data_IF_403129081775
#
_entry.id   IF_403129081775
#
_cell.length_a   1.000
_cell.length_b   1.000
_cell.length_c   1.000
_cell.angle_alpha   90.00
_cell.angle_beta   90.00
_cell.angle_gamma   90.00
#
_symmetry.space_group_name_H-M   'P 1'
#
loop_
_entity.id
_entity.type
_entity.pdbx_description
1 polymer ?
#
# COMPACT_ATOMS: atom_id res chain seq x y z
N UNK A 1 -9.81 21.22 18.05
CA UNK A 1 -8.50 19.74 18.05
C UNK A 1 -7.39 20.78 17.81
N UNK A 2 -6.07 20.68 18.84
CA UNK A 2 -5.14 21.00 18.55
C UNK A 2 -4.09 20.72 17.85
N UNK A 3 -4.14 19.52 17.05
CA UNK A 3 -3.57 18.76 16.07
C UNK A 3 -4.22 18.88 14.90
N UNK A 4 -3.07 19.29 13.82
CA UNK A 4 -3.65 19.68 12.36
C UNK A 4 -4.36 17.98 11.80
N UNK A 5 -5.36 18.51 10.94
CA UNK A 5 -6.22 16.93 10.35
C UNK A 5 -5.95 17.65 9.07
N UNK A 6 -4.91 16.11 8.52
CA UNK A 6 -4.99 15.55 7.25
C UNK A 6 -6.38 14.68 6.70
N UNK A 7 -6.63 15.07 5.56
CA UNK A 7 -7.65 14.40 4.92
C UNK A 7 -6.90 13.77 3.74
N UNK A 8 -7.10 12.47 3.57
CA UNK A 8 -6.44 11.27 2.96
C UNK A 8 -7.67 10.65 2.50
N UNK A 9 -8.09 10.64 1.08
CA UNK A 9 -9.26 9.71 0.44
C UNK A 9 -8.46 9.19 -1.31
N UNK A 10 -9.45 8.57 -1.84
CA UNK A 10 -9.57 7.83 -2.85
C UNK A 10 -10.33 8.07 -3.51
N UNK A 11 -10.69 8.57 -4.89
CA UNK A 11 -11.43 8.77 -5.98
C UNK A 11 -11.90 7.97 -6.43
N UNK A 12 -11.55 6.44 -6.03
CA UNK A 12 -12.56 4.78 -6.66
C UNK A 12 -13.46 4.97 -7.02
N UNK A 13 -15.19 5.58 -5.79
CA UNK A 13 -16.03 5.55 -6.14
C UNK A 13 -16.48 7.00 -6.76
N UNK A 14 -16.08 8.19 -7.08
CA UNK A 14 -16.20 8.98 -7.30
C UNK A 14 -16.69 10.48 -6.41
N UNK A 15 -16.56 9.81 -5.28
CA UNK A 15 -16.96 10.49 -4.43
C UNK A 15 -15.98 11.60 -3.69
N UNK A 16 -14.32 11.56 -3.99
CA UNK A 16 -13.57 12.01 -3.37
C UNK A 16 -13.82 13.54 -3.10
N UNK A 17 -13.99 14.42 -4.17
CA UNK A 17 -14.10 15.76 -4.57
C UNK A 17 -15.19 16.60 -3.43
N UNK A 18 -16.24 15.65 -3.51
CA UNK A 18 -17.51 16.15 -2.92
C UNK A 18 -16.77 16.09 -0.64
N UNK A 19 -16.34 14.78 -0.66
CA UNK A 19 -15.79 14.65 0.28
C UNK A 19 -14.87 15.47 0.59
N UNK A 20 -13.62 16.20 -0.02
CA UNK A 20 -12.92 17.24 0.14
C UNK A 20 -13.60 18.63 0.37
N UNK A 21 -14.14 19.24 -0.49
CA UNK A 21 -15.58 20.24 0.06
C UNK A 21 -16.19 20.63 1.24
N UNK A 22 -16.32 19.24 1.43
CA UNK A 22 -17.01 19.06 2.66
C UNK A 22 -16.25 18.68 4.01
N UNK A 23 -14.90 18.27 3.80
CA UNK A 23 -13.93 18.62 4.58
C UNK A 23 -13.67 19.94 5.03
N UNK A 24 -12.98 20.52 4.19
CA UNK A 24 -12.82 22.12 3.72
C UNK A 24 -13.59 22.70 4.32
N UNK A 25 -15.16 22.95 4.31
CA UNK A 25 -16.07 23.63 5.06
C UNK A 25 -16.13 23.30 6.72
N UNK A 26 -16.16 21.43 6.80
CA UNK A 26 -15.25 21.50 8.25
C UNK A 26 -14.04 22.02 9.01
N UNK A 27 -13.03 22.39 8.08
CA UNK A 27 -12.00 22.96 8.91
C UNK A 27 -10.60 21.81 9.28
N UNK A 28 -10.94 21.35 7.74
CA UNK A 28 -9.28 20.33 7.82
C UNK A 28 -8.12 20.98 7.14
N UNK A 29 -7.04 21.36 7.58
CA UNK A 29 -6.35 21.99 7.52
C UNK A 29 -5.13 21.56 6.22
N UNK A 30 -4.90 20.19 5.67
CA UNK A 30 -4.40 19.32 4.88
C UNK A 30 -5.09 18.53 4.37
N UNK A 31 -5.15 18.50 2.58
CA UNK A 31 -5.27 17.46 1.81
C UNK A 31 -4.31 16.79 0.82
N UNK A 32 -4.59 15.51 0.87
CA UNK A 32 -3.68 14.98 0.42
C UNK A 32 -3.76 14.99 -0.93
N UNK A 33 -3.52 14.74 -2.41
CA UNK A 33 -3.80 15.47 -3.53
C UNK A 33 -2.75 14.75 -4.88
N UNK A 34 -3.30 14.53 -5.98
CA UNK A 34 -2.19 14.10 -7.11
C UNK A 34 -2.03 14.60 -8.06
N UNK A 35 -0.92 14.87 -8.84
CA UNK A 35 -0.95 15.67 -9.99
C UNK A 35 -2.45 15.13 -10.84
N UNK A 36 -3.12 16.01 -11.80
CA UNK A 36 -4.05 15.46 -12.44
C UNK A 36 -3.72 14.51 -13.54
N UNK A 37 -2.49 14.10 -14.24
CA UNK A 37 -2.25 12.82 -14.86
C UNK A 37 -2.33 11.79 -14.11
N UNK A 38 -2.17 11.69 -13.10
CA UNK A 38 -1.88 10.59 -12.14
C UNK A 38 -3.13 10.79 -11.13
N UNK A 39 -3.97 11.20 -11.20
CA UNK A 39 -5.12 10.96 -10.23
C UNK A 39 -6.32 10.48 -10.76
N UNK A 40 -7.17 10.85 -9.72
CA UNK A 40 -8.60 9.94 -10.21
C UNK A 40 -8.69 8.14 -9.46
N UNK A 41 -9.63 7.68 -9.98
CA UNK A 41 -9.74 6.11 -9.88
C UNK A 41 -9.81 5.90 -8.79
N UNK A 42 -7.95 4.38 -8.84
CA UNK A 42 -7.69 4.32 -7.30
C UNK A 42 -7.10 5.13 -7.07
N UNK A 43 -6.27 6.58 -7.45
CA UNK A 43 -5.45 7.50 -6.73
C UNK A 43 -6.68 8.56 -5.98
N UNK A 44 -5.87 10.00 -5.64
CA UNK A 44 -6.25 10.87 -5.11
C UNK A 44 -7.45 11.61 -5.75
N UNK A 45 -7.48 12.84 -5.58
CA UNK A 45 -7.97 13.70 -6.37
C UNK A 45 -7.46 14.62 -6.56
N UNK A 46 -7.75 15.34 -7.88
CA UNK A 46 -6.17 16.07 -8.55
C UNK A 46 -5.93 17.29 -7.60
N UNK A 47 -4.80 17.77 -7.75
CA UNK A 47 -4.22 18.99 -7.33
C UNK A 47 -4.93 20.35 -7.72
N UNK A 48 -4.59 19.77 -9.28
CA UNK A 48 -4.92 21.38 -9.93
C UNK A 48 -6.71 21.53 -9.86
N UNK A 49 -7.21 20.42 -9.97
CA UNK A 49 -8.81 20.41 -9.84
C UNK A 49 -8.78 21.36 -8.01
N UNK A 50 -8.58 20.81 -7.14
CA UNK A 50 -8.43 20.79 -6.19
C UNK A 50 -8.14 22.63 -5.74
N UNK A 51 -6.96 22.92 -6.49
CA UNK A 51 -6.42 23.96 -6.66
C UNK A 51 -7.39 25.19 -6.86
N UNK A 52 -7.88 25.06 -8.14
CA UNK A 52 -8.82 25.79 -8.41
C UNK A 52 -10.26 26.21 -8.06
N UNK A 53 -10.77 24.68 -7.41
CA UNK A 53 -12.42 24.99 -6.88
C UNK A 53 -11.79 25.86 -5.73
N UNK A 54 -10.68 25.41 -5.16
CA UNK A 54 -10.69 26.95 -3.57
C UNK A 54 -10.36 28.05 -3.50
N UNK A 55 -9.39 28.30 -5.04
CA UNK A 55 -9.54 29.52 -5.33
C UNK A 55 -10.57 30.33 -6.00
N UNK A 56 -11.43 30.04 -6.64
CA UNK A 56 -12.56 30.36 -6.17
C UNK A 56 -13.55 30.68 -5.40
N UNK A 57 -13.40 29.98 -4.13
CA UNK A 57 -13.66 30.17 -2.73
C UNK A 57 -13.52 30.94 -2.10
N UNK A 58 -11.79 31.73 -2.88
CA UNK A 58 -11.04 32.61 -1.84
C UNK A 58 -10.70 31.82 -1.04
N UNK A 59 -10.33 30.69 -0.75
CA UNK A 59 -9.19 30.13 0.36
C UNK A 59 -8.22 29.87 -0.58
N UNK A 60 -6.91 30.41 0.10
CA UNK A 60 -5.67 30.66 -0.36
C UNK A 60 -4.83 29.12 0.37
N UNK A 61 -3.94 28.27 -0.78
CA UNK A 61 -3.42 27.36 -0.70
C UNK A 61 -1.91 27.17 -0.62
N UNK A 62 -1.30 28.60 -0.47
CA UNK A 62 -0.31 28.33 -0.56
C UNK A 62 0.65 28.14 -2.09
N UNK A 63 -0.04 27.18 -3.35
CA UNK A 63 0.63 26.57 -4.20
C UNK A 63 0.65 27.96 -5.13
N UNK A 64 1.52 27.61 -6.12
CA UNK A 64 2.18 28.13 -7.59
C UNK A 64 1.27 27.57 -8.76
N UNK A 65 0.14 28.27 -9.12
CA UNK A 65 -0.34 27.91 -9.95
C UNK A 65 0.40 27.30 -11.48
N UNK A 66 1.17 28.12 -11.69
CA UNK A 66 2.47 27.86 -12.49
C UNK A 66 2.92 26.68 -12.51
N UNK A 67 3.54 26.78 -11.33
CA UNK A 67 4.73 25.29 -11.04
C UNK A 67 3.47 23.71 -10.81
N UNK A 68 2.62 24.28 -10.21
CA UNK A 68 1.52 22.90 -10.01
C UNK A 68 1.59 22.56 -11.94
N UNK A 69 1.07 23.52 -12.79
CA UNK A 69 0.65 22.75 -13.93
C UNK A 69 2.02 22.78 -14.94
N UNK A 70 2.91 22.99 -14.82
CA UNK A 70 4.33 22.26 -15.08
C UNK A 70 4.67 21.34 -14.91
N UNK A 71 4.96 20.60 -13.25
CA UNK A 71 4.55 19.66 -12.93
C UNK A 71 3.65 18.31 -13.62
N UNK A 72 2.66 18.92 -13.72
CA UNK A 72 1.66 17.55 -14.83
C UNK A 72 2.41 17.54 -15.99
N UNK A 73 2.71 18.64 -16.27
CA UNK A 73 3.07 18.43 -17.74
C UNK A 73 4.08 17.75 -18.20
N UNK A 74 5.35 18.10 -17.19
CA UNK A 74 6.51 17.11 -17.02
C UNK A 74 5.84 15.30 -17.00
N UNK A 75 4.91 14.84 -16.40
CA UNK A 75 4.47 13.65 -16.02
C UNK A 75 3.41 12.93 -17.04
N UNK A 76 3.29 13.80 -17.70
CA UNK A 76 1.94 13.00 -18.71
C UNK A 76 2.55 12.17 -19.75
N UNK A 77 4.00 12.52 -20.28
CA UNK A 77 4.78 11.54 -21.03
C UNK A 77 5.29 10.32 -20.09
N UNK A 78 5.74 10.45 -18.66
CA UNK A 78 6.10 9.45 -17.98
C UNK A 78 4.75 8.91 -17.48
N UNK A 79 3.38 9.28 -17.72
CA UNK A 79 2.39 8.08 -17.48
C UNK A 79 1.87 7.32 -18.86
N UNK A 80 2.42 8.06 -20.06
CA UNK A 80 2.08 7.13 -21.44
C UNK A 80 3.19 6.02 -21.38
N UNK A 81 4.16 6.31 -20.68
CA UNK A 81 5.02 5.52 -20.75
C UNK A 81 4.93 4.07 -19.89
N UNK A 82 4.27 4.06 -18.92
CA UNK A 82 3.70 3.74 -17.74
C UNK A 82 2.91 2.86 -18.40
N UNK A 83 1.80 3.19 -19.34
CA UNK A 83 0.88 2.57 -19.89
C UNK A 83 1.18 1.96 -20.84
N UNK A 84 2.14 2.28 -21.45
CA UNK A 84 2.42 1.56 -22.64
C UNK A 84 3.27 0.23 -22.60
N UNK A 85 3.64 0.22 -20.93
CA UNK A 85 4.75 -0.89 -20.91
C UNK A 85 3.86 -1.87 -20.27
N UNK A 86 2.99 -1.09 -19.80
CA UNK A 86 1.73 -2.08 -18.82
C UNK A 86 1.74 -1.86 -17.49
N UNK A 87 2.77 -1.19 -16.54
CA UNK A 87 3.61 -0.82 -15.13
C UNK A 87 1.58 -0.09 -14.49
N UNK A 88 0.93 0.35 -15.50
CA UNK A 88 -0.11 1.38 -15.35
C UNK A 88 -1.06 0.97 -15.94
N UNK A 89 -2.17 0.54 -15.38
CA UNK A 89 -3.57 -0.29 -16.16
C UNK A 89 -4.03 0.77 -15.98
N UNK A 90 -5.02 1.08 -16.91
CA UNK A 90 -5.80 2.10 -17.39
C UNK A 90 -7.78 1.99 -16.64
N UNK A 91 -7.35 0.47 -16.80
CA UNK A 91 -8.86 0.09 -15.77
C UNK A 91 -9.32 0.79 -14.55
N UNK A 92 -7.60 1.23 -13.97
CA UNK A 92 -7.52 1.50 -12.38
C UNK A 92 -8.10 3.09 -12.13
N UNK A 93 -7.82 3.76 -13.54
CA UNK A 93 -8.54 5.48 -12.88
C UNK A 93 -9.79 5.81 -13.58
N UNK A 94 -10.12 4.74 -13.89
CA UNK A 94 -12.24 5.00 -13.71
C UNK A 94 -12.75 4.81 -12.53
N UNK A 95 -13.53 5.53 -12.67
CA UNK A 95 -14.54 5.35 -11.24
C UNK A 95 -15.82 4.13 -11.01
N UNK A 96 -15.25 3.75 -10.18
CA UNK A 96 -16.65 2.39 -9.81
C UNK A 96 -17.48 3.00 -8.29
N UNK A 97 -18.71 2.92 -8.58
CA UNK A 97 -19.04 3.23 -7.15
C UNK A 97 -19.47 2.05 -6.73
N UNK A 98 -19.58 0.77 -7.66
CA UNK A 98 -20.03 -0.59 -6.54
C UNK A 98 -18.99 -0.84 -5.46
N UNK A 99 -17.40 0.05 -5.80
CA UNK A 99 -16.76 -0.28 -4.41
C UNK A 99 -17.48 0.22 -2.74
N UNK A 100 -18.79 0.82 -3.09
CA UNK A 100 -19.20 1.51 -2.10
C UNK A 100 -19.88 0.80 -1.61
N UNK A 101 -20.56 -0.57 -2.01
CA UNK A 101 -21.15 -1.47 -1.73
C UNK A 101 -20.21 -2.78 -1.03
N UNK A 102 -19.12 -2.99 -1.48
CA UNK A 102 -18.21 -3.75 -0.95
C UNK A 102 -17.00 -3.35 -0.03
N UNK A 103 -17.67 -1.96 0.19
CA UNK A 103 -16.48 -1.08 1.36
C UNK A 103 -14.81 -1.62 0.80
N UNK A 104 -14.70 -1.40 -0.15
CA UNK A 104 -13.30 -1.67 -0.67
C UNK A 104 -12.59 -0.71 -1.15
N UNK A 105 -11.23 -0.16 -0.54
CA UNK A 105 -10.45 0.91 -0.65
C UNK A 105 -9.74 0.56 -2.59
N UNK A 106 -9.62 1.88 -2.90
CA UNK A 106 -8.73 1.88 -4.35
C UNK A 106 -7.35 1.17 -4.47
N UNK A 107 -7.05 0.68 -3.83
CA UNK A 107 -5.31 0.26 -3.84
C UNK A 107 -5.78 -0.91 -3.47
N UNK A 108 -6.72 -1.48 -2.30
CA UNK A 108 -6.88 -3.12 -2.53
C UNK A 108 -7.50 -3.56 -3.74
N UNK A 109 -8.09 -2.48 -4.26
CA UNK A 109 -9.15 -3.32 -5.53
C UNK A 109 -8.35 -3.30 -6.92
N UNK A 110 -7.06 -2.89 -6.70
CA UNK A 110 -5.90 -2.87 -8.05
C UNK A 110 -5.37 -3.63 -7.65
N UNK A 111 -4.91 -4.11 -6.44
CA UNK A 111 -4.01 -5.10 -6.27
C UNK A 111 -4.72 -6.52 -6.08
N UNK A 112 -5.92 -6.46 -5.86
CA UNK A 112 -6.94 -7.60 -6.17
C UNK A 112 -6.84 -8.05 -7.84
N UNK A 113 -6.95 -7.20 -8.49
CA UNK A 113 -7.44 -7.04 -9.97
C UNK A 113 -5.91 -7.39 -10.81
N UNK A 114 -4.87 -6.86 -10.32
CA UNK A 114 -3.13 -7.34 -10.83
C UNK A 114 -3.01 -9.02 -10.18
N UNK A 115 -3.20 -9.17 -8.42
CA UNK A 115 -3.15 -10.63 -8.38
C UNK A 115 -4.40 -11.68 -9.67
N UNK A 116 -5.30 -11.56 -9.58
CA UNK A 116 -5.76 -12.31 -10.51
C UNK A 116 -5.89 -12.54 -11.44
N UNK A 117 -5.18 -11.39 -12.35
CA UNK A 117 -4.97 -11.29 -13.70
C UNK A 117 -3.80 -12.59 -13.69
N UNK A 118 -2.37 -12.07 -13.10
CA UNK A 118 -1.45 -13.00 -13.02
C UNK A 118 -1.60 -14.18 -12.96
N UNK A 119 -2.36 -14.25 -11.74
CA UNK A 119 -3.30 -16.13 -11.59
C UNK A 119 -4.54 -16.52 -12.84
N UNK A 120 -4.24 -16.00 -14.05
CA UNK A 120 -5.37 -15.69 -14.64
C UNK A 120 -6.59 -16.37 -14.28
N UNK A 121 -7.10 -16.01 -13.20
CA UNK A 121 -8.28 -16.52 -12.43
C UNK A 121 -9.01 -14.92 -12.08
N UNK A 122 -9.53 -14.17 -12.75
CA UNK A 122 -10.25 -12.80 -13.28
C UNK A 122 -12.16 -12.94 -13.24
N UNK A 123 -12.10 -14.83 -13.37
CA UNK A 123 -13.63 -15.15 -13.43
C UNK A 123 -14.17 -15.26 -11.99
N UNK A 124 -12.78 -15.27 -11.04
CA UNK A 124 -13.21 -15.58 -9.68
C UNK A 124 -13.35 -13.89 -8.57
N UNK A 125 -13.21 -12.67 -9.31
CA UNK A 125 -13.47 -11.56 -9.02
C UNK A 125 -14.41 -11.07 -8.28
N UNK A 126 -15.61 -11.85 -8.70
CA UNK A 126 -17.14 -10.99 -7.97
C UNK A 126 -17.07 -12.54 -6.45
N UNK A 127 -16.57 -13.04 -6.56
CA UNK A 127 -16.56 -13.98 -5.89
C UNK A 127 -15.43 -13.45 -4.70
N UNK A 128 -14.20 -12.91 -4.65
CA UNK A 128 -13.30 -12.85 -4.27
C UNK A 128 -13.82 -11.44 -3.21
N UNK A 129 -14.50 -10.56 -4.00
CA UNK A 129 -15.16 -9.43 -3.54
C UNK A 129 -16.39 -9.69 -2.68
N UNK A 130 -17.31 -10.96 -3.04
CA UNK A 130 -17.87 -11.29 -1.77
C UNK A 130 -17.78 -11.62 -0.34
N UNK A 131 -16.12 -12.10 -0.86
CA UNK A 131 -15.96 -12.69 0.54
C UNK A 131 -15.11 -11.89 1.79
N UNK A 132 -15.08 -10.10 0.77
CA UNK A 132 -13.81 -9.41 1.95
C UNK A 132 -14.94 -8.88 3.10
N UNK A 133 -16.48 -8.79 3.37
CA UNK A 133 -17.04 -8.68 4.52
C UNK A 133 -16.57 -9.74 5.20
N UNK A 134 -16.49 -11.05 4.62
CA UNK A 134 -16.15 -12.34 5.70
C UNK A 134 -15.00 -12.04 6.51
N UNK A 135 -14.14 -12.08 5.75
CA UNK A 135 -12.70 -12.27 5.80
C UNK A 135 -12.90 -10.76 7.09
N UNK A 136 -13.01 -9.90 6.79
CA UNK A 136 -13.18 -8.68 7.61
C UNK A 136 -13.69 -8.37 8.74
N UNK A 137 -14.54 -9.11 8.98
CA UNK A 137 -15.54 -9.85 10.21
C UNK A 137 -14.26 -10.51 11.08
N UNK A 138 -14.24 -11.34 10.50
CA UNK A 138 -12.83 -12.34 11.03
C UNK A 138 -11.88 -12.00 12.08
N UNK A 139 -11.58 -11.26 11.20
CA UNK A 139 -10.22 -10.24 11.48
C UNK A 139 -10.73 -9.34 12.83
N UNK A 140 -11.57 -9.12 13.00
CA UNK A 140 -12.60 -8.30 14.04
C UNK A 140 -12.25 -6.52 13.48
N UNK A 141 -12.86 -6.64 12.27
CA UNK A 141 -12.79 -5.41 11.32
C UNK A 141 -11.62 -4.62 11.82
N UNK A 142 -10.74 -5.26 10.98
CA UNK A 142 -9.72 -4.39 10.57
C UNK A 142 -9.93 -2.73 9.69
N UNK A 143 -9.12 -1.41 9.98
CA UNK A 143 -9.04 -0.47 9.25
C UNK A 143 -8.69 -1.08 7.76
N UNK A 144 -9.01 -0.74 6.62
CA UNK A 144 -9.41 -0.94 5.60
C UNK A 144 -8.07 -0.26 4.98
N UNK A 145 -6.93 0.48 5.67
CA UNK A 145 -5.51 0.73 5.18
C UNK A 145 -4.67 -0.06 5.20
N UNK A 146 -3.58 0.03 4.17
CA UNK A 146 -2.06 -0.40 4.24
C UNK A 146 -1.46 -0.53 5.44
N UNK A 147 -1.00 -1.89 5.64
CA UNK A 147 -1.29 -2.76 5.07
C UNK A 147 -2.20 -4.20 5.50
N UNK A 148 -3.29 -3.85 6.04
CA UNK A 148 -4.28 -4.46 6.46
C UNK A 148 -5.28 -4.55 5.45
N UNK A 149 -5.64 -4.05 4.48
CA UNK A 149 -6.60 -3.81 2.89
C UNK A 149 -6.02 -4.99 2.42
N UNK A 150 -4.85 -4.99 2.37
CA UNK A 150 -4.14 -5.98 1.17
C UNK A 150 -4.18 -7.37 2.15
N UNK A 151 -3.71 -7.40 3.19
CA UNK A 151 -4.03 -8.70 4.37
C UNK A 151 -5.46 -9.24 3.89
N UNK A 152 -6.48 -8.57 4.28
CA UNK A 152 -7.96 -8.98 3.96
C UNK A 152 -8.19 -9.35 2.07
N UNK A 153 -7.65 -8.78 1.43
CA UNK A 153 -8.27 -9.08 0.15
C UNK A 153 -7.31 -10.12 -0.59
N UNK A 154 -5.94 -10.71 -0.28
CA UNK A 154 -5.34 -11.01 -0.37
C UNK A 154 -5.78 -12.99 0.59
N UNK A 155 -6.08 -12.82 1.47
CA UNK A 155 -7.12 -13.88 2.40
C UNK A 155 -8.76 -14.17 1.36
N UNK A 156 -9.15 -12.99 1.56
CA UNK A 156 -10.14 -12.80 0.46
C UNK A 156 -9.83 -14.02 -0.89
N UNK A 157 -9.09 -13.47 -1.60
CA UNK A 157 -8.61 -14.30 -2.80
C UNK A 157 -8.56 -15.75 -2.56
N UNK A 158 -7.57 -15.69 -1.66
CA UNK A 158 -7.13 -17.41 -1.86
C UNK A 158 -8.27 -18.13 -0.55
N UNK A 159 -9.33 -17.54 0.14
CA UNK A 159 -10.21 -18.56 -0.19
C UNK A 159 -11.12 -18.89 -0.71
N UNK A 160 -11.23 -18.41 -1.95
CA UNK A 160 -12.26 -18.61 -3.04
C UNK A 160 -11.62 -19.51 -4.13
N UNK A 161 -9.82 -19.30 -4.32
CA UNK A 161 -9.15 -19.72 -5.36
C UNK A 161 -8.94 -21.37 -4.19
N UNK A 162 -9.19 -21.39 -3.65
CA UNK A 162 -8.63 -22.38 -2.64
C UNK A 162 -9.92 -23.54 -2.78
N UNK A 163 -10.92 -22.51 -2.88
CA UNK A 163 -12.31 -23.24 -2.29
C UNK A 163 -12.97 -23.96 -0.92
N UNK A 164 -11.71 -23.84 -0.35
CA UNK A 164 -12.00 -23.52 1.73
C UNK A 164 -11.39 -22.34 1.98
N UNK A 165 -12.86 -21.82 2.90
CA UNK A 165 -12.16 -20.69 4.18
C UNK A 165 -10.92 -20.94 5.27
N UNK A 166 -9.89 -20.46 4.87
CA UNK A 166 -8.99 -20.63 5.73
C UNK A 166 -7.87 -21.97 5.67
N UNK A 167 -8.21 -22.37 4.47
CA UNK A 167 -7.45 -23.62 4.87
C UNK A 167 -5.52 -23.17 4.38
N UNK A 168 -5.44 -22.11 3.31
CA UNK A 168 -4.21 -21.74 3.19
C UNK A 168 -4.06 -20.29 3.97
N UNK A 169 -3.17 -19.86 4.64
CA UNK A 169 -3.62 -18.92 5.84
C UNK A 169 -2.28 -17.86 5.57
N UNK A 170 -1.99 -16.51 4.75
CA UNK A 170 -0.92 -15.91 4.78
C UNK A 170 -0.08 -15.73 5.94
N UNK A 171 1.39 -15.59 5.83
CA UNK A 171 2.23 -15.30 7.41
C UNK A 171 1.40 -13.89 7.73
N UNK A 172 1.54 -12.61 6.92
CA UNK A 172 0.87 -11.43 7.16
C UNK A 172 -0.63 -11.43 8.53
N UNK A 173 -1.52 -12.74 7.62
CA UNK A 173 -2.59 -12.80 8.31
C UNK A 173 -2.49 -13.48 10.08
N UNK A 174 -1.33 -14.79 9.84
CA UNK A 174 -0.94 -15.00 11.11
C UNK A 174 -0.21 -14.47 12.02
N UNK A 175 0.42 -13.46 11.67
CA UNK A 175 0.97 -12.27 12.21
C UNK A 175 -0.15 -11.49 12.97
N UNK A 176 -1.04 -11.19 12.47
CA UNK A 176 -1.85 -10.25 12.48
C UNK A 176 -2.77 -10.62 13.63
N UNK A 177 -3.26 -12.15 13.84
CA UNK A 177 -3.74 -12.98 15.17
C UNK A 177 -3.19 -13.16 16.08
N UNK A 178 -1.32 -13.26 16.06
CA UNK A 178 -0.48 -13.55 16.86
C UNK A 178 -0.49 -11.85 17.46
N UNK A 179 -0.99 -10.90 17.30
CA UNK A 179 -0.81 -9.52 17.68
C UNK A 179 0.37 -8.89 17.50
N UNK A 180 0.88 -9.45 16.38
CA UNK A 180 2.10 -8.39 15.80
C UNK A 180 1.89 -7.33 15.22
N UNK A 181 -0.28 -6.28 14.66
CA UNK A 181 -0.34 -5.51 13.90
C UNK A 181 -1.29 -4.59 15.55
N UNK A 182 -1.02 -5.24 16.69
CA UNK A 182 -1.50 -4.59 17.88
C UNK A 182 -3.00 -4.92 18.05
N UNK A 183 -4.26 -4.64 18.74
CA UNK A 183 -5.04 -4.90 19.04
C UNK A 183 -6.31 -5.07 18.31
N UNK A 184 -7.36 -5.75 17.60
CA UNK A 184 -8.18 -5.75 16.75
C UNK A 184 -9.37 -4.78 17.21
N UNK A 185 -9.80 -4.19 16.19
CA UNK A 185 -11.11 -2.86 16.86
C UNK A 185 -11.95 -3.76 17.53
N UNK A 186 -12.66 -4.98 16.87
CA UNK A 186 -13.58 -5.99 17.20
C UNK A 186 -13.02 -7.24 18.21
N UNK A 187 -13.72 -7.90 18.40
CA UNK A 187 -13.46 -9.40 18.45
C UNK A 187 -13.03 -10.25 17.51
N UNK A 188 -11.61 -11.28 17.52
CA UNK A 188 -11.51 -11.78 15.96
C UNK A 188 -11.90 -13.09 15.98
N UNK A 189 -12.31 -13.94 14.90
CA UNK A 189 -12.84 -15.26 14.88
C UNK A 189 -12.07 -16.42 16.05
N UNK A 190 -12.57 -16.69 17.10
CA UNK A 190 -12.20 -17.64 18.41
C UNK A 190 -11.19 -18.84 17.56
N UNK A 191 -12.17 -19.34 16.62
CA UNK A 191 -11.90 -20.94 16.45
C UNK A 191 -10.34 -20.91 15.58
N UNK A 192 -10.09 -19.50 14.74
CA UNK A 192 -9.36 -19.25 14.02
C UNK A 192 -8.16 -18.72 14.90
N UNK A 193 -8.28 -17.62 15.47
CA UNK A 193 -7.47 -17.18 16.42
C UNK A 193 -6.37 -18.49 17.13
N UNK A 194 -7.44 -19.05 17.75
CA UNK A 194 -6.60 -20.48 18.65
C UNK A 194 -5.94 -21.21 17.73
N UNK A 195 -6.26 -21.58 16.40
CA UNK A 195 -5.79 -22.63 15.49
C UNK A 195 -4.42 -21.73 15.30
N UNK A 196 -4.65 -20.87 15.17
CA UNK A 196 -3.01 -19.89 14.64
C UNK A 196 -2.52 -19.66 15.80
N UNK A 197 -2.57 -19.46 16.80
CA UNK A 197 -2.21 -19.66 18.07
C UNK A 197 -1.28 -21.18 18.99
N UNK A 198 -1.92 -22.12 18.42
CA UNK A 198 -1.84 -23.49 18.49
C UNK A 198 -0.06 -24.02 18.06
N UNK A 199 -0.31 -23.25 16.49
CA UNK A 199 0.41 -23.47 15.68
C UNK A 199 1.72 -23.17 16.00
N UNK A 200 1.55 -21.72 16.70
CA UNK A 200 2.89 -20.98 17.16
C UNK A 200 3.34 -21.48 18.27
N UNK A 201 2.75 -22.20 18.88
CA UNK A 201 3.07 -22.58 20.19
C UNK A 201 2.62 -21.35 21.33
N UNK A 202 1.99 -20.38 21.09
CA UNK A 202 1.24 -19.57 21.91
C UNK A 202 0.13 -19.73 22.66
N UNK A 203 -0.15 -19.37 24.11
CA UNK A 203 -1.42 -19.45 24.35
C UNK A 203 -2.40 -18.06 24.54
N UNK A 204 -1.77 -17.33 24.08
CA UNK A 204 -2.24 -15.77 23.70
C UNK A 204 -1.67 -14.81 22.76
N UNK A 205 -2.27 -13.70 21.80
CA UNK A 205 -1.78 -12.94 21.02
C UNK A 205 -0.26 -12.09 21.84
N UNK A 206 0.44 -11.89 21.18
CA UNK A 206 1.78 -11.00 22.02
C UNK A 206 0.77 -9.45 21.75
N UNK A 207 1.14 -8.68 23.41
CA UNK A 207 1.28 -6.95 22.98
C UNK A 207 2.00 -6.65 21.96
N UNK A 208 2.46 -5.87 21.06
CA UNK A 208 3.43 -5.71 20.58
C UNK A 208 4.80 -4.25 21.03
N UNK A 209 3.69 -3.72 22.28
CA UNK A 209 3.95 -2.56 22.27
C UNK A 209 4.87 -2.91 23.76
N UNK A 210 4.87 -4.54 24.44
CA UNK A 210 5.71 -4.35 24.96
C UNK A 210 6.93 -5.52 24.48
N UNK A 211 7.00 -6.28 23.59
CA UNK A 211 7.84 -6.37 22.41
C UNK A 211 9.01 -5.41 21.78
N UNK A 212 8.10 -4.19 21.48
CA UNK A 212 9.20 -3.13 21.11
C UNK A 212 9.96 -2.22 22.16
N UNK A 213 9.04 -2.50 23.44
CA UNK A 213 10.13 -1.89 24.29
C UNK A 213 11.06 -2.39 24.36
N UNK A 214 11.70 -3.89 24.07
CA UNK A 214 12.83 -4.88 24.17
C UNK A 214 13.42 -4.84 22.97
N UNK A 215 13.15 -4.10 21.89
CA UNK A 215 14.05 -3.50 20.54
C UNK A 215 15.48 -2.89 21.08
N UNK A 216 16.56 -3.58 21.23
CA UNK A 216 18.37 -2.71 21.70
C UNK A 216 17.69 -1.61 20.76
N UNK A 217 17.71 -1.02 19.69
CA UNK A 217 17.94 0.08 18.86
C UNK A 217 19.17 -0.29 17.95
N UNK A 218 19.56 -1.69 17.57
CA UNK A 218 20.60 -1.81 17.15
C UNK A 218 20.50 -2.66 15.71
N UNK A 219 19.13 -2.54 15.45
CA UNK A 219 18.68 -2.91 13.94
C UNK A 219 19.39 -2.66 12.95
N UNK A 220 20.01 -1.38 12.91
CA UNK A 220 20.61 -0.41 11.86
C UNK A 220 22.18 -1.23 11.64
N UNK A 221 23.00 -1.32 12.64
CA UNK A 221 24.09 -1.84 12.78
C UNK A 221 24.08 -4.06 12.44
N UNK A 222 22.85 -4.35 12.81
CA UNK A 222 23.36 -5.88 12.42
C UNK A 222 22.73 -6.02 11.17
N UNK A 223 21.93 -5.26 10.53
CA UNK A 223 21.68 -5.16 8.94
C UNK A 223 22.98 -4.78 8.25
N UNK A 224 23.09 -3.56 8.91
CA UNK A 224 24.92 -2.87 8.34
C UNK A 224 26.18 -4.47 8.37
N UNK A 225 25.82 -4.59 9.15
CA UNK A 225 26.69 -6.15 9.14
C UNK A 225 27.07 -7.37 8.56
N UNK A 226 25.29 -7.27 7.96
CA UNK A 226 24.97 -8.49 7.71
C UNK A 226 24.99 -8.27 5.89
N UNK A 227 24.92 -7.38 5.79
CA UNK A 227 24.86 -6.68 4.21
C UNK A 227 26.46 -6.76 4.01
N UNK A 228 27.64 -6.61 4.95
CA UNK A 228 29.18 -6.42 4.53
C UNK A 228 29.15 -5.39 3.31
N UNK A 229 29.65 -6.06 2.37
CA UNK A 229 30.31 -5.28 1.05
C UNK A 229 29.81 -4.87 0.28
N UNK A 230 28.11 -4.96 0.55
CA UNK A 230 26.91 -5.05 -0.60
C UNK A 230 26.62 -3.50 -0.27
N UNK A 231 26.54 -3.26 1.13
CA UNK A 231 25.90 -1.38 1.29
C UNK A 231 27.09 -0.79 1.21
N UNK A 232 27.00 0.34 -0.11
CA UNK A 232 28.29 1.91 -0.30
C UNK A 232 27.27 2.64 0.75
N UNK A 233 26.02 2.80 1.13
CA UNK A 233 25.38 3.80 1.67
C UNK A 233 24.78 3.79 2.81
N UNK A 234 24.42 4.56 3.59
CA UNK A 234 23.47 4.69 5.06
C UNK A 234 22.06 3.77 4.25
N UNK A 235 21.74 4.49 3.22
CA UNK A 235 20.36 4.64 2.13
C UNK A 235 20.25 2.77 1.99
N UNK A 236 21.09 1.95 1.12
CA UNK A 236 21.08 0.81 1.37
C UNK A 236 21.11 -0.06 2.77
N UNK A 237 21.38 0.18 3.60
CA UNK A 237 21.16 -0.51 4.71
C UNK A 237 19.97 -0.03 5.38
N UNK A 238 19.54 1.08 5.04
CA UNK A 238 17.58 1.37 5.41
C UNK A 238 17.28 0.42 4.22
N UNK A 239 17.37 0.70 3.31
CA UNK A 239 16.79 -0.38 2.51
C UNK A 239 16.53 -1.64 2.39
N UNK A 240 17.38 -2.42 2.73
CA UNK A 240 17.65 -3.92 3.14
C UNK A 240 17.16 -3.85 5.01
N UNK A 241 16.64 -2.77 5.30
CA UNK A 241 16.03 -3.16 7.11
C UNK A 241 14.19 -3.20 6.54
N UNK A 242 14.07 -2.22 5.49
CA UNK A 242 12.42 -1.89 4.47
C UNK A 242 12.63 -3.29 4.00
N UNK A 243 12.64 -3.67 3.60
CA UNK A 243 12.38 -4.51 2.37
C UNK A 243 13.82 -5.37 2.07
N UNK A 244 13.75 -6.32 2.68
CA UNK A 244 15.35 -7.35 3.12
C UNK A 244 16.02 -7.72 1.94
N UNK A 245 14.30 -8.83 1.11
CA UNK A 245 15.05 -9.24 -0.20
C UNK A 245 14.95 -8.77 -1.65
N UNK A 246 14.43 -7.71 -1.44
CA UNK A 246 14.58 -6.72 -2.40
C UNK A 246 15.43 -6.06 -2.56
N UNK A 247 16.11 -5.61 -1.31
CA UNK A 247 17.24 -4.52 -1.15
C UNK A 247 18.74 -5.53 -1.47
N UNK A 248 18.86 -6.93 -1.01
CA UNK A 248 19.63 -7.68 -1.50
C UNK A 248 19.83 -8.22 -2.82
N UNK A 249 19.04 -8.76 -3.24
CA UNK A 249 18.55 -8.91 -4.46
C UNK A 249 19.52 -7.66 -5.61
N UNK A 250 18.48 -6.35 -5.31
CA UNK A 250 19.18 -5.66 -6.18
C UNK A 250 20.86 -4.74 -5.84
N UNK A 251 21.47 -5.10 -4.63
CA UNK A 251 22.48 -5.01 -4.13
C UNK A 251 23.74 -5.65 -4.81
N UNK A 252 23.06 -6.75 -5.08
CA UNK A 252 23.99 -8.13 -5.62
C UNK A 252 23.95 -7.49 -7.28
N UNK A 253 23.00 -7.38 -7.56
CA UNK A 253 22.61 -7.42 -9.11
C UNK A 253 23.42 -5.94 -9.52
N UNK A 254 23.58 -4.89 -8.66
CA UNK A 254 24.64 -3.74 -8.94
C UNK A 254 25.92 -4.12 -8.72
N UNK A 255 26.34 -5.01 -7.80
CA UNK A 255 27.45 -5.02 -6.99
C UNK A 255 27.79 -6.20 -9.01
N UNK A 256 27.74 -7.14 -9.61
CA UNK A 256 27.48 -7.38 -10.42
C UNK A 256 28.24 -6.94 -11.51
N UNK A 257 27.42 -5.73 -11.88
CA UNK A 257 26.72 -4.92 -12.64
C UNK A 257 28.12 -3.93 -12.75
N UNK A 258 29.22 -3.83 -11.66
CA UNK A 258 29.93 -2.89 -11.14
C UNK A 258 31.43 -4.27 -11.19
N UNK A 259 31.18 -5.15 -11.40
CA UNK A 259 32.70 -6.18 -11.41
C UNK A 259 32.58 -6.08 -12.70
N UNK A 260 31.55 -6.71 -13.54
CA UNK A 260 31.80 -7.18 -15.01
C UNK A 260 32.08 -5.22 -16.04
N UNK A 261 31.67 -4.69 -14.86
CA UNK A 261 32.50 -3.47 -15.86
C UNK A 261 33.98 -3.02 -15.82
N UNK A 262 34.56 -3.58 -14.41
CA UNK A 262 36.16 -3.44 -14.77
C UNK A 262 36.61 -4.77 -16.19
N UNK A 263 35.89 -5.69 -16.32
CA UNK A 263 36.64 -6.78 -17.12
C UNK A 263 36.39 -6.67 -18.62
N UNK A 264 35.95 -5.15 -19.46
CA UNK A 264 36.25 -4.67 -20.07
C UNK A 264 36.56 -3.42 -20.49
N UNK A 265 37.75 -3.13 -19.75
CA UNK A 265 38.87 -1.62 -19.66
C UNK A 265 39.94 -2.34 -20.82
N UNK A 266 39.93 -2.54 -21.95
CA UNK A 266 40.60 -2.47 -23.34
C UNK A 266 42.03 -2.09 -23.08
N UNK A 267 42.97 -2.69 -22.77
CA UNK A 267 44.36 -2.13 -22.71
C UNK A 267 44.57 -1.76 -24.16
N UNK A 268 44.23 -0.97 -24.78
CA UNK A 268 45.19 -0.43 -26.23
C UNK A 268 46.45 -0.62 -25.91
N UNK A 269 47.42 -1.43 -26.78
CA UNK A 269 48.65 -1.75 -26.74
C UNK A 269 49.33 -0.83 -27.57
#
# INVERSE_FOLDING_TARGET
MTLPLILHTHCTTGMAYMTVMKAVEAGVDIIDTATSCFSNGTSQPATESVYYALSELGIETGLNEKVINEVNDYFKPVKQKYIDNKTLNPKSMGTDAQALVYKVPGGMLSNMIANLTDMHAMDKFDAALAEIPSVRKDMGYPPLVTPLSQMVGNQAVTNVLVGERYKNISKEVKAYFKGEYGIAPAPVNADLEKRILDEAGMTAPMDCRVEDSKRTGKEFEDAKAALGDLAQSEEDVMSYICFPAQAEKYLEGRKAKEENKVTYTITEA
#
